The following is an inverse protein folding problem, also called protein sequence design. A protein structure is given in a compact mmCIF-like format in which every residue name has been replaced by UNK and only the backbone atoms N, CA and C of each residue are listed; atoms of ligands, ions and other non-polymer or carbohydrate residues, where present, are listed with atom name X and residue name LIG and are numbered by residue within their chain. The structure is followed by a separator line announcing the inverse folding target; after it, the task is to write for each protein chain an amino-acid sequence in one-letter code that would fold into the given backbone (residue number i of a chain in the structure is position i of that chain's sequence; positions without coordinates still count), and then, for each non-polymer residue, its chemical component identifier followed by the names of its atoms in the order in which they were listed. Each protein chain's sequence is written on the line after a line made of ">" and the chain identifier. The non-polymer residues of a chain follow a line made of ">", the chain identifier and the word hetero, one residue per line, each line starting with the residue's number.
data_IF_035768393699
#
_entry.id   IF_035768393699
#
_cell.length_a   1.000
_cell.length_b   1.000
_cell.length_c   1.000
_cell.angle_alpha   90.00
_cell.angle_beta   90.00
_cell.angle_gamma   90.00
#
_symmetry.space_group_name_H-M   'P 1'
#
loop_
_entity.id
_entity.type
_entity.pdbx_description
1 polymer ?
#
# COMPACT_ATOMS: atom_id res chain seq x y z
N UNK A 1 -10.09 -43.27 8.45
CA UNK A 1 -9.55 -41.83 8.75
C UNK A 1 -8.98 -41.42 7.56
N UNK A 2 -9.20 -40.72 7.00
CA UNK A 2 -8.64 -40.32 5.92
C UNK A 2 -7.66 -39.14 6.24
N UNK A 3 -6.29 -39.71 6.35
CA UNK A 3 -5.52 -38.41 6.57
C UNK A 3 -5.85 -37.46 5.35
N UNK A 4 -5.94 -36.24 5.70
CA UNK A 4 -5.50 -34.88 4.62
C UNK A 4 -4.01 -34.86 4.69
N UNK A 5 -3.58 -35.62 3.81
CA UNK A 5 -2.34 -34.75 3.10
C UNK A 5 -2.40 -33.31 2.92
N UNK A 6 -2.00 -32.56 3.05
CA UNK A 6 -2.42 -31.18 2.35
C UNK A 6 -1.74 -31.17 0.85
N UNK A 7 -2.29 -31.11 0.09
CA UNK A 7 -1.95 -31.44 -1.31
C UNK A 7 -1.01 -30.88 -1.85
N UNK A 8 0.12 -31.04 -2.20
CA UNK A 8 1.78 -30.29 -2.21
C UNK A 8 1.10 -29.40 -3.57
N UNK A 9 0.26 -29.45 -4.41
CA UNK A 9 -0.33 -29.08 -5.71
C UNK A 9 -1.65 -27.30 -5.00
N UNK A 10 -2.01 -27.60 -3.86
CA UNK A 10 -2.49 -26.46 -3.45
C UNK A 10 -1.82 -25.58 -2.70
N UNK A 11 -0.44 -25.58 -2.64
CA UNK A 11 0.76 -24.77 -1.61
C UNK A 11 1.22 -23.90 -2.79
N UNK A 12 1.38 -24.59 -3.97
CA UNK A 12 2.06 -23.99 -5.21
C UNK A 12 1.22 -23.19 -5.97
N UNK A 13 -0.02 -23.55 -5.83
CA UNK A 13 -1.57 -22.69 -6.47
C UNK A 13 -1.38 -21.36 -5.39
N UNK A 14 -1.62 -21.28 -4.31
CA UNK A 14 -1.36 -20.34 -3.57
C UNK A 14 -0.01 -19.57 -3.25
N UNK A 15 1.05 -19.89 -3.32
CA UNK A 15 1.98 -19.21 -3.42
C UNK A 15 2.31 -18.57 -5.09
N UNK A 16 1.78 -18.77 -6.10
CA UNK A 16 1.58 -18.42 -7.14
C UNK A 16 0.40 -17.19 -7.39
N UNK A 17 -0.12 -17.51 -6.86
CA UNK A 17 -1.63 -16.42 -6.62
C UNK A 17 -0.92 -15.17 -5.90
N UNK A 18 -0.51 -15.50 -4.67
CA UNK A 18 0.54 -14.54 -3.47
C UNK A 18 1.89 -13.71 -4.63
N UNK A 19 2.28 -14.57 -5.25
CA UNK A 19 3.38 -13.87 -6.41
C UNK A 19 2.95 -13.12 -7.01
N UNK A 20 1.73 -13.51 -7.97
CA UNK A 20 0.90 -12.55 -8.68
C UNK A 20 0.46 -11.31 -8.34
N UNK A 21 -0.26 -11.68 -6.76
CA UNK A 21 -0.91 -10.53 -5.92
C UNK A 21 0.27 -9.52 -5.86
N UNK A 22 1.24 -9.69 -5.35
CA UNK A 22 2.94 -8.78 -5.19
C UNK A 22 3.26 -7.93 -6.05
N UNK A 23 2.89 -8.55 -7.25
CA UNK A 23 3.51 -8.28 -8.47
C UNK A 23 2.51 -6.79 -9.14
N UNK A 24 0.94 -7.39 -8.68
CA UNK A 24 -0.24 -6.76 -9.05
C UNK A 24 0.43 -5.20 -8.25
N UNK A 25 0.69 -5.31 -7.25
CA UNK A 25 0.70 -3.94 -6.20
C UNK A 25 2.46 -3.32 -6.75
N UNK A 26 3.24 -4.24 -7.30
CA UNK A 26 4.20 -3.49 -7.79
C UNK A 26 3.77 -2.42 -8.68
N UNK A 27 3.26 -3.47 -9.62
CA UNK A 27 2.96 -2.12 -11.04
C UNK A 27 1.71 -1.14 -10.43
N UNK A 28 0.89 -1.37 -9.77
CA UNK A 28 0.20 -0.15 -9.23
C UNK A 28 1.01 0.66 -8.39
N UNK A 29 2.10 0.51 -7.59
CA UNK A 29 2.95 1.00 -7.02
C UNK A 29 3.97 2.08 -8.23
N UNK A 30 4.00 1.21 -9.01
CA UNK A 30 5.10 2.17 -9.66
C UNK A 30 4.29 2.89 -10.82
N UNK A 31 2.45 2.87 -11.41
CA UNK A 31 2.21 4.02 -12.01
C UNK A 31 1.17 5.01 -10.70
N UNK A 32 1.44 4.77 -9.56
CA UNK A 32 1.11 5.58 -8.49
C UNK A 32 2.45 6.56 -7.87
N UNK A 33 3.62 5.93 -8.60
CA UNK A 33 4.82 7.13 -8.00
C UNK A 33 4.71 8.75 -8.91
N UNK A 34 4.37 8.56 -10.19
CA UNK A 34 4.42 10.20 -11.20
C UNK A 34 3.14 10.80 -10.71
N UNK A 35 2.26 10.02 -10.15
CA UNK A 35 1.03 11.12 -9.95
C UNK A 35 1.00 11.54 -8.52
N UNK A 36 2.16 11.48 -7.53
CA UNK A 36 2.11 11.70 -6.26
C UNK A 36 3.32 12.75 -6.29
N UNK A 37 4.45 12.49 -7.46
CA UNK A 37 5.27 14.01 -7.40
C UNK A 37 4.59 14.70 -8.26
N UNK A 38 3.87 14.38 -9.22
CA UNK A 38 3.03 15.76 -10.38
C UNK A 38 2.07 16.68 -9.31
N UNK A 39 1.84 16.08 -8.04
CA UNK A 39 0.56 16.89 -7.23
C UNK A 39 1.40 17.18 -6.07
N UNK A 40 3.05 16.89 -5.72
CA UNK A 40 3.75 17.26 -5.09
C UNK A 40 4.23 18.77 -5.59
N UNK A 41 4.76 18.63 -6.81
CA UNK A 41 5.58 19.84 -7.59
C UNK A 41 4.11 20.90 -7.63
N UNK A 42 2.85 20.73 -8.13
CA UNK A 42 1.99 21.38 -8.29
C UNK A 42 1.58 21.77 -7.14
N UNK A 43 1.32 21.08 -5.50
CA UNK A 43 0.68 21.77 -4.27
C UNK A 43 1.71 23.09 -3.79
N UNK A 44 3.19 22.77 -4.54
CA UNK A 44 4.36 23.68 -4.26
C UNK A 44 4.79 25.33 -4.65
N UNK A 45 3.91 24.36 -6.15
CA UNK A 45 4.20 26.12 -6.91
C UNK A 45 2.56 26.73 -7.02
N UNK A 46 1.74 25.94 -6.43
CA UNK A 46 0.37 27.11 -6.07
C UNK A 46 1.05 27.24 -4.78
N UNK A 47 1.79 27.20 -3.59
CA UNK A 47 2.22 27.52 -2.52
C UNK A 47 2.76 29.09 -3.08
N UNK A 48 3.75 28.51 -3.28
CA UNK A 48 4.45 30.10 -4.62
C UNK A 48 3.75 31.33 -4.97
N UNK A 49 3.01 30.49 -5.93
CA UNK A 49 1.73 31.61 -6.40
C UNK A 49 1.19 32.69 -5.22
N UNK A 50 0.72 31.63 -4.42
CA UNK A 50 -0.31 32.23 -3.85
C UNK A 50 0.78 33.38 -3.07
N UNK A 51 2.25 33.22 -2.31
CA UNK A 51 2.96 34.05 -1.72
C UNK A 51 2.97 35.07 -2.42
N UNK A 52 3.68 34.71 -3.87
CA UNK A 52 3.83 35.56 -4.60
C UNK A 52 2.41 36.89 -5.36
N UNK A 53 1.36 36.70 -4.85
CA UNK A 53 -0.18 36.71 -5.14
C UNK A 53 -0.28 37.63 -3.42
N UNK A 54 0.13 37.73 -2.46
CA UNK A 54 0.03 38.08 -1.06
C UNK A 54 0.87 39.47 -1.63
N UNK A 55 2.33 38.95 -2.05
CA UNK A 55 3.10 40.09 -1.90
C UNK A 55 2.82 41.51 -2.72
N UNK A 56 2.40 40.49 -3.77
CA UNK A 56 2.15 41.83 -4.86
C UNK A 56 0.60 42.33 -4.61
N UNK A 57 -0.16 42.10 -3.88
CA UNK A 57 -1.48 42.70 -2.96
C UNK A 57 -1.32 43.45 -2.35
N UNK A 58 -0.07 43.08 -1.18
CA UNK A 58 0.37 43.98 -0.26
C UNK A 58 1.38 45.30 -0.53
N UNK A 59 2.32 44.82 -1.58
CA UNK A 59 2.63 46.79 -2.48
C UNK A 59 1.23 47.38 -3.05
N UNK A 60 0.48 47.01 -3.58
CA UNK A 60 -0.18 47.51 -4.09
C UNK A 60 -0.86 48.37 -2.87
N UNK A 61 -1.79 47.69 -2.07
CA UNK A 61 -2.33 48.18 -1.18
C UNK A 61 -1.38 49.38 -0.18
N UNK A 62 -0.22 49.43 -0.14
CA UNK A 62 0.93 50.12 0.05
C UNK A 62 0.81 51.39 -0.85
N UNK A 63 0.65 51.12 -1.82
CA UNK A 63 0.30 52.48 -3.30
C UNK A 63 -0.64 53.58 -2.86
N UNK A 64 -0.87 54.62 -3.59
CA UNK A 64 -1.81 55.12 -3.64
C UNK A 64 -3.20 54.49 -4.06
N UNK A 65 -4.22 54.53 -3.73
CA UNK A 65 -5.63 53.89 -3.55
C UNK A 65 -6.23 54.97 -4.27
N UNK A 66 -5.99 55.92 -4.01
CA UNK A 66 -7.19 57.03 -4.82
C UNK A 66 -6.96 57.35 -6.11
N UNK A 67 -5.97 56.18 -7.19
CA UNK A 67 -6.35 56.06 -8.54
C UNK A 67 -6.92 54.98 -8.78
N UNK A 68 -8.40 55.13 -8.99
CA UNK A 68 -9.36 53.98 -10.41
C UNK A 68 -8.85 53.21 -10.47
N UNK A 69 -7.22 52.98 -11.25
CA UNK A 69 -6.67 52.11 -12.07
C UNK A 69 -5.81 51.17 -10.85
N UNK A 70 -5.53 51.84 -9.84
CA UNK A 70 -4.65 50.81 -8.90
C UNK A 70 -5.43 49.98 -8.04
N UNK A 71 -6.76 51.00 -7.62
CA UNK A 71 -8.43 49.86 -7.07
C UNK A 71 -8.37 48.30 -7.86
N UNK A 72 -8.40 48.71 -9.44
CA UNK A 72 -9.12 47.68 -10.43
C UNK A 72 -7.96 46.45 -10.66
N UNK A 73 -6.50 46.79 -10.17
CA UNK A 73 -5.67 45.60 -10.42
C UNK A 73 -5.72 45.26 -8.35
N UNK A 74 -6.18 45.66 -7.73
CA UNK A 74 -6.29 45.18 -6.07
C UNK A 74 -7.24 44.01 -6.58
N UNK A 75 -8.46 44.71 -6.91
CA UNK A 75 -9.67 43.65 -7.07
C UNK A 75 -9.71 42.29 -8.29
N UNK A 76 -8.77 42.75 -9.05
CA UNK A 76 -8.22 41.25 -9.83
C UNK A 76 -7.11 40.59 -9.45
N UNK A 77 -6.26 41.47 -8.44
CA UNK A 77 -5.37 40.78 -7.73
C UNK A 77 -6.10 39.54 -6.72
N UNK A 78 -6.44 40.42 -5.42
CA UNK A 78 -8.01 39.75 -4.68
C UNK A 78 -8.44 38.11 -5.36
N UNK A 79 -8.68 38.77 -6.70
CA UNK A 79 -9.77 37.44 -7.39
C UNK A 79 -8.69 36.52 -8.00
N UNK A 80 -7.84 36.59 -8.15
CA UNK A 80 -6.19 35.67 -8.63
C UNK A 80 -5.95 35.24 -7.34
N UNK A 81 -5.99 35.57 -6.28
CA UNK A 81 -4.82 35.28 -5.45
C UNK A 81 -6.57 33.73 -4.85
N UNK A 82 -7.57 34.44 -4.32
CA UNK A 82 -8.76 33.64 -4.27
C UNK A 82 -8.65 32.35 -4.82
N UNK A 83 -8.20 32.28 -6.41
CA UNK A 83 -8.20 31.29 -7.57
C UNK A 83 -7.11 30.69 -6.88
N UNK A 84 -6.08 30.96 -7.34
CA UNK A 84 -4.73 30.56 -6.78
C UNK A 84 -4.95 29.43 -5.14
N UNK A 85 -5.48 30.36 -4.08
CA UNK A 85 -5.80 29.68 -3.03
C UNK A 85 -6.34 28.25 -3.12
N UNK A 86 -7.37 28.45 -4.28
CA UNK A 86 -8.51 27.18 -4.38
C UNK A 86 -7.75 26.07 -4.67
N UNK A 87 -6.91 26.59 -6.01
CA UNK A 87 -6.09 25.57 -6.30
C UNK A 87 -5.23 24.67 -5.60
N UNK A 88 -4.75 26.11 -4.82
CA UNK A 88 -3.31 25.08 -3.72
C UNK A 88 -4.27 24.26 -3.02
N UNK A 89 -5.28 24.50 -2.12
CA UNK A 89 -6.36 23.85 -1.38
C UNK A 89 -6.99 22.58 -2.17
N UNK A 90 -7.12 22.46 -3.42
CA UNK A 90 -7.45 21.27 -4.18
C UNK A 90 -6.32 20.35 -4.57
N UNK A 91 -5.20 20.84 -4.40
CA UNK A 91 -4.26 20.07 -5.22
C UNK A 91 -3.17 19.68 -3.41
N UNK A 92 -3.27 20.34 -2.66
CA UNK A 92 -3.23 19.76 -1.32
C UNK A 92 -3.80 18.55 -0.96
N UNK A 93 -5.40 18.69 -0.74
CA UNK A 93 -6.05 17.18 -1.34
C UNK A 93 -5.78 16.42 -1.65
N UNK A 94 -5.35 16.39 -3.49
CA UNK A 94 -5.02 15.30 -3.86
C UNK A 94 -3.84 14.48 -3.24
N UNK A 95 -2.75 15.36 -3.19
CA UNK A 95 -1.74 14.74 -2.58
C UNK A 95 -1.80 13.73 -1.21
N UNK A 96 -2.46 14.63 -0.20
CA UNK A 96 -2.75 13.74 0.65
C UNK A 96 -3.52 12.23 0.42
N UNK A 97 -4.76 12.51 -0.71
CA UNK A 97 -5.17 11.13 -1.53
C UNK A 97 -4.50 10.24 -1.70
N UNK A 98 -3.51 10.47 -2.61
CA UNK A 98 -2.12 9.81 -3.20
C UNK A 98 -1.40 9.12 -2.27
N UNK A 99 -0.94 10.07 -1.44
CA UNK A 99 -0.03 9.90 -0.11
C UNK A 99 -1.04 8.51 0.29
N UNK A 100 -2.45 8.63 0.54
CA UNK A 100 -3.09 7.60 1.71
C UNK A 100 -3.41 6.13 0.73
N UNK A 101 -3.33 6.45 -0.63
CA UNK A 101 -3.49 5.33 -1.90
C UNK A 101 -2.03 4.51 -1.46
N UNK A 102 -0.68 5.55 -1.23
CA UNK A 102 0.57 4.77 -1.71
C UNK A 102 0.68 4.23 0.12
N UNK A 103 0.23 4.62 1.00
CA UNK A 103 0.71 3.67 2.24
C UNK A 103 -0.17 2.37 2.64
N UNK A 104 -1.82 2.49 2.06
CA UNK A 104 -2.87 1.43 1.65
C UNK A 104 -1.93 0.37 0.81
N UNK A 105 -1.43 0.92 -0.17
CA UNK A 105 -0.60 -0.39 -1.27
C UNK A 105 0.86 -0.98 -0.32
N UNK A 106 1.49 0.21 0.49
CA UNK A 106 2.20 -0.64 1.36
C UNK A 106 2.00 -1.49 2.78
N UNK A 107 0.88 -1.09 2.61
CA UNK A 107 0.32 -2.02 4.57
C UNK A 107 -0.07 -3.45 3.34
N UNK A 108 -0.85 -3.52 2.48
CA UNK A 108 -1.30 -5.03 2.15
C UNK A 108 0.52 -5.17 0.80
N UNK A 109 1.36 -4.42 0.70
CA UNK A 109 2.37 -5.47 0.53
C UNK A 109 2.94 -5.74 1.20
N UNK A 110 2.89 -4.96 2.42
CA UNK A 110 3.71 -6.11 4.05
C UNK A 110 2.72 -7.36 4.32
N UNK A 111 1.53 -7.03 4.02
CA UNK A 111 0.58 -8.28 4.87
C UNK A 111 1.03 -9.46 3.32
N UNK A 112 0.71 -9.56 2.05
CA UNK A 112 1.50 -10.72 1.34
C UNK A 112 2.89 -10.65 1.34
N UNK A 113 3.79 -10.36 1.97
CA UNK A 113 5.21 -9.87 1.73
C UNK A 113 4.79 -11.26 3.63
N UNK A 114 4.39 -11.00 4.45
CA UNK A 114 4.06 -11.68 5.60
C UNK A 114 3.31 -13.31 5.34
N UNK A 115 2.21 -13.33 4.47
CA UNK A 115 1.49 -14.34 4.31
C UNK A 115 2.18 -15.62 3.41
N UNK A 116 3.41 -14.88 2.32
CA UNK A 116 4.15 -15.59 1.51
C UNK A 116 5.08 -16.37 2.35
N UNK A 117 6.02 -15.50 3.72
CA UNK A 117 7.00 -16.11 4.31
C UNK A 117 6.20 -17.06 5.39
N UNK A 118 5.35 -16.89 5.53
CA UNK A 118 4.27 -17.88 6.58
C UNK A 118 4.18 -18.84 6.03
N UNK A 119 3.86 -19.12 4.18
CA UNK A 119 3.49 -20.28 4.05
C UNK A 119 4.71 -21.16 3.33
N UNK A 120 5.91 -20.59 3.23
CA UNK A 120 6.99 -20.80 2.76
C UNK A 120 7.70 -21.85 4.15
N UNK A 121 7.36 -20.87 5.24
CA UNK A 121 7.78 -21.62 7.07
C UNK A 121 6.63 -22.97 6.48
N UNK A 122 5.51 -22.64 6.38
CA UNK A 122 4.63 -24.00 6.28
C UNK A 122 4.88 -25.20 5.91
N UNK A 123 5.70 -24.73 4.35
CA UNK A 123 5.84 -25.70 3.52
C UNK A 123 7.27 -26.75 3.44
N UNK A 124 7.99 -26.22 4.74
CA UNK A 124 9.32 -26.55 4.78
C UNK A 124 9.20 -27.23 6.34
N UNK A 125 8.06 -26.60 6.88
CA UNK A 125 7.40 -27.92 7.89
C UNK A 125 6.86 -29.42 7.58
N UNK A 126 6.29 -29.26 6.39
CA UNK A 126 5.64 -30.11 5.86
C UNK A 126 6.35 -31.08 5.73
N UNK A 127 7.74 -30.26 4.56
CA UNK A 127 8.36 -31.12 4.04
C UNK A 127 9.38 -32.00 5.36
N UNK A 128 9.86 -31.46 6.51
CA UNK A 128 10.24 -31.81 7.06
C UNK A 128 9.89 -33.32 8.08
N UNK A 129 8.33 -32.74 8.40
CA UNK A 129 7.45 -33.81 8.47
C UNK A 129 7.50 -35.12 8.23
N UNK A 130 7.49 -34.98 6.77
CA UNK A 130 7.20 -36.08 5.33
C UNK A 130 8.87 -36.68 5.59
N UNK A 131 10.15 -36.28 5.77
CA UNK A 131 10.67 -37.15 5.82
C UNK A 131 11.17 -37.13 7.08
N UNK A 132 11.23 -37.14 8.01
CA UNK A 132 10.59 -37.39 9.51
C UNK A 132 9.88 -39.14 9.56
N UNK A 133 8.74 -38.84 9.02
CA UNK A 133 7.91 -40.08 8.89
C UNK A 133 8.73 -40.90 7.43
N UNK A 134 9.40 -40.79 6.73
CA UNK A 134 9.97 -41.22 5.99
C UNK A 134 10.92 -42.76 6.74
N UNK A 135 12.19 -41.38 7.56
CA UNK A 135 12.71 -42.18 8.23
C UNK A 135 12.11 -43.04 9.49
N UNK A 136 11.29 -42.63 9.84
CA UNK A 136 10.14 -43.97 10.89
C UNK A 136 10.42 -45.09 9.99
N UNK A 137 9.64 -44.88 8.66
CA UNK A 137 9.39 -45.95 8.17
C UNK A 137 10.33 -46.90 8.13
N UNK A 138 11.79 -46.31 7.83
CA UNK A 138 13.23 -47.14 7.72
C UNK A 138 13.67 -47.69 8.99
N UNK A 139 13.29 -47.25 10.20
CA UNK A 139 13.44 -48.07 11.13
C UNK A 139 14.29 -47.61 12.05
N UNK A 140 14.73 -45.91 11.57
CA UNK A 140 15.85 -45.19 12.66
C UNK A 140 14.94 -44.75 13.41
N UNK A 141 15.98 -44.38 14.86
CA UNK A 141 15.54 -43.76 15.81
C UNK A 141 15.34 -42.65 15.56
N UNK A 142 13.95 -42.21 15.83
CA UNK A 142 13.36 -40.47 15.66
C UNK A 142 13.70 -40.04 17.04
N UNK A 143 13.79 -38.74 17.10
CA UNK A 143 13.93 -37.74 18.02
C UNK A 143 12.61 -37.88 18.58
N UNK A 144 12.25 -38.20 19.71
CA UNK A 144 10.81 -38.53 20.22
C UNK A 144 9.53 -37.31 20.40
N UNK A 145 8.54 -37.99 19.83
CA UNK A 145 7.27 -38.22 19.27
C UNK A 145 6.75 -37.14 20.13
N UNK A 146 7.56 -35.80 20.52
CA UNK A 146 7.02 -34.59 21.27
C UNK A 146 6.12 -33.56 19.98
N UNK A 147 6.40 -33.69 18.96
CA UNK A 147 5.49 -32.71 17.24
C UNK A 147 4.55 -32.58 16.93
N UNK A 148 3.45 -33.87 17.84
CA UNK A 148 2.44 -34.57 16.93
C UNK A 148 1.28 -33.28 17.12
N UNK A 149 1.59 -32.20 17.80
CA UNK A 149 0.21 -31.31 18.27
C UNK A 149 1.22 -29.68 18.39
N UNK A 150 1.34 -29.40 17.01
CA UNK A 150 2.02 -28.08 17.24
C UNK A 150 0.83 -26.85 17.27
N UNK A 151 0.33 -26.24 17.73
CA UNK A 151 -0.45 -25.13 17.65
C UNK A 151 -0.38 -24.07 16.52
N UNK A 152 0.82 -23.44 16.31
CA UNK A 152 1.50 -22.76 15.22
C UNK A 152 1.15 -23.30 13.85
N UNK A 153 1.06 -24.96 13.99
CA UNK A 153 0.63 -24.74 12.46
C UNK A 153 -0.83 -24.86 12.20
N UNK A 154 -1.58 -24.61 13.03
CA UNK A 154 -2.74 -24.57 13.20
C UNK A 154 -3.21 -23.11 12.71
N UNK A 155 -2.79 -22.20 13.64
CA UNK A 155 -2.72 -20.71 13.40
C UNK A 155 -1.95 -20.48 12.14
N UNK A 156 -0.98 -20.99 11.66
CA UNK A 156 -0.23 -20.62 10.38
C UNK A 156 -1.35 -21.11 8.91
N UNK A 157 -2.33 -22.52 9.39
CA UNK A 157 -3.13 -23.08 8.27
C UNK A 157 -4.40 -21.74 8.37
N UNK A 158 -4.65 -21.19 9.55
CA UNK A 158 -6.14 -20.22 9.74
C UNK A 158 -5.43 -19.44 9.16
N UNK A 159 -4.91 -18.58 8.85
CA UNK A 159 -4.21 -17.22 8.90
C UNK A 159 -4.06 -17.41 7.58
N UNK A 160 -3.52 -18.06 6.85
CA UNK A 160 -3.47 -18.47 5.32
C UNK A 160 -4.46 -18.31 4.73
N UNK A 161 -6.00 -19.17 5.00
CA UNK A 161 -7.06 -19.45 4.96
C UNK A 161 -7.70 -17.72 4.95
N UNK A 162 -7.74 -17.03 5.94
CA UNK A 162 -7.94 -15.80 6.31
C UNK A 162 -7.48 -14.80 4.93
N UNK A 163 -5.83 -14.79 4.82
CA UNK A 163 -5.39 -13.78 3.52
C UNK A 163 -5.87 -14.70 2.36
N UNK A 164 -6.38 -16.14 1.90
CA UNK A 164 -7.24 -16.36 0.73
C UNK A 164 -8.05 -15.79 0.41
N UNK A 165 -9.32 -15.66 1.59
CA UNK A 165 -10.32 -14.59 1.93
C UNK A 165 -10.20 -13.67 1.44
N UNK A 166 -9.21 -12.46 2.02
CA UNK A 166 -8.49 -11.51 1.71
C UNK A 166 -8.51 -10.89 0.35
N UNK A 167 -7.87 -12.48 -0.16
CA UNK A 167 -7.51 -12.42 -1.48
C UNK A 167 -8.51 -12.21 -2.75
N UNK A 168 -9.80 -13.01 -2.48
CA UNK A 168 -10.62 -13.05 -3.16
C UNK A 168 -11.46 -11.82 -2.91
N UNK A 169 -11.54 -11.28 -2.18
CA UNK A 169 -12.21 -9.83 -1.52
C UNK A 169 -11.83 -8.72 -2.44
N UNK A 170 -10.82 -8.91 -3.50
CA UNK A 170 -10.08 -8.46 -4.81
C UNK A 170 -10.82 -8.00 -6.14
N UNK A 171 -12.15 -8.79 -6.33
CA UNK A 171 -13.27 -8.43 -7.07
C UNK A 171 -13.84 -7.15 -6.89
N UNK A 172 -13.83 -6.31 -6.23
CA UNK A 172 -14.58 -5.05 -5.67
C UNK A 172 -13.94 -4.02 -6.68
N UNK A 173 -14.75 -3.69 -7.52
CA UNK A 173 -14.41 -2.67 -8.33
C UNK A 173 -15.28 -1.65 -7.86
#
# INVERSE_FOLDING_TARGET
>A
MAGHQPDVNNYAETRQRLDSALESIEHSAESLGPALDIALKVSQHYREIVAGYQDCLHKLLAANTSDPRVTGLIETGKAMLATAERNRDYWKTQLRREQGRQNKLNAVRNELVQARNRLDVAQKLMEGQAHLASLAALGEPLPTAQAREMPEFREALQLAREAEALAELKEWR
#
